data_IF_301097955778
#
_entry.id   IF_301097955778
#
_cell.length_a   1.000
_cell.length_b   1.000
_cell.length_c   1.000
_cell.angle_alpha   90.00
_cell.angle_beta   90.00
_cell.angle_gamma   90.00
#
_symmetry.space_group_name_H-M   'P 1'
#
loop_
_entity.id
_entity.type
_entity.pdbx_description
1 polymer ?
#
# COMPACT_ATOMS: atom_id res chain seq x y z
N UNK A 1 -24.55 -7.90 12.39
CA UNK A 1 -24.97 -6.28 12.52
C UNK A 1 -24.22 -6.11 13.54
N UNK A 2 -23.24 -5.02 14.01
CA UNK A 2 -22.65 -4.00 14.80
C UNK A 2 -23.68 -3.72 15.69
N UNK A 3 -24.76 -3.17 15.67
CA UNK A 3 -25.72 -3.39 16.76
C UNK A 3 -26.20 -4.23 17.92
N UNK A 4 -25.68 -5.38 17.47
CA UNK A 4 -26.45 -6.78 17.66
C UNK A 4 -25.98 -6.98 18.78
N UNK A 5 -24.45 -6.53 19.28
CA UNK A 5 -23.47 -7.14 20.31
C UNK A 5 -22.32 -6.57 20.27
N UNK A 6 -20.96 -8.05 20.45
CA UNK A 6 -19.87 -7.91 20.96
C UNK A 6 -19.34 -8.14 18.34
N UNK A 7 -17.56 -8.42 18.84
CA UNK A 7 -17.30 -8.86 17.86
C UNK A 7 -18.19 -10.35 17.51
N UNK A 8 -18.50 -10.92 18.12
CA UNK A 8 -19.28 -12.68 17.49
C UNK A 8 -20.22 -11.84 16.63
N UNK A 9 -21.20 -11.26 16.59
CA UNK A 9 -22.44 -10.89 16.28
C UNK A 9 -22.01 -9.48 15.29
N UNK A 10 -21.10 -8.63 15.04
CA UNK A 10 -20.86 -7.92 14.15
C UNK A 10 -21.04 -8.14 12.66
N UNK A 11 -20.36 -9.45 11.90
CA UNK A 11 -20.29 -10.15 11.07
C UNK A 11 -21.45 -10.79 10.40
N UNK A 12 -22.51 -10.77 11.32
CA UNK A 12 -23.50 -12.29 11.28
C UNK A 12 -24.44 -11.76 10.02
N UNK A 13 -24.79 -10.18 9.69
CA UNK A 13 -25.34 -10.33 8.30
C UNK A 13 -24.54 -10.64 7.05
N UNK A 14 -22.70 -10.19 7.34
CA UNK A 14 -22.28 -10.69 6.07
C UNK A 14 -21.79 -11.98 5.91
N UNK A 15 -21.98 -13.11 7.51
CA UNK A 15 -22.10 -14.16 6.63
C UNK A 15 -23.23 -14.72 6.06
N UNK A 16 -24.25 -14.53 6.45
CA UNK A 16 -25.71 -14.97 6.18
C UNK A 16 -25.75 -14.84 4.79
N UNK A 17 -25.22 -13.59 4.19
CA UNK A 17 -25.34 -13.03 2.44
C UNK A 17 -23.98 -13.29 2.05
N UNK A 18 -22.59 -13.45 2.56
CA UNK A 18 -21.09 -13.74 1.33
C UNK A 18 -20.62 -14.93 2.33
N UNK A 19 -21.20 -15.82 3.08
CA UNK A 19 -20.25 -16.59 3.60
C UNK A 19 -19.32 -16.46 5.02
N UNK A 20 -18.62 -17.32 5.27
CA UNK A 20 -17.08 -16.84 6.39
C UNK A 20 -16.40 -16.01 6.22
N UNK A 21 -16.20 -14.99 7.58
CA UNK A 21 -15.00 -13.82 7.47
C UNK A 21 -13.58 -13.93 7.69
N UNK A 22 -13.27 -15.92 7.29
CA UNK A 22 -12.01 -16.55 7.01
C UNK A 22 -12.04 -17.98 6.84
N UNK A 23 -11.82 -18.44 5.81
CA UNK A 23 -11.62 -19.25 4.62
C UNK A 23 -10.04 -19.26 4.23
N UNK A 24 -9.74 -20.15 3.53
CA UNK A 24 -8.35 -20.43 2.77
C UNK A 24 -9.03 -21.47 1.33
N UNK A 25 -8.40 -21.55 0.05
CA UNK A 25 -8.44 -22.34 -0.53
C UNK A 25 -6.99 -22.41 -1.76
N UNK A 26 -6.79 -23.24 -2.77
CA UNK A 26 -6.09 -23.44 -3.92
C UNK A 26 -6.26 -22.90 -4.75
N UNK A 27 -5.37 -21.77 -5.93
CA UNK A 27 -5.59 -21.51 -7.33
C UNK A 27 -4.61 -22.07 -7.61
N UNK A 28 -4.45 -23.36 -8.49
CA UNK A 28 -2.66 -23.44 -9.37
C UNK A 28 -2.19 -24.19 -8.05
N UNK A 29 -0.79 -23.44 -8.26
CA UNK A 29 -0.02 -23.39 -7.23
C UNK A 29 0.20 -22.19 -6.14
N UNK A 30 -0.61 -21.54 -5.74
CA UNK A 30 -0.81 -20.12 -5.02
C UNK A 30 -2.22 -20.87 -4.35
N UNK A 31 -1.45 -20.73 -2.84
CA UNK A 31 -2.65 -20.75 -1.68
C UNK A 31 -3.08 -19.28 -1.08
N UNK A 32 -4.13 -19.42 -0.44
CA UNK A 32 -4.86 -18.05 -0.78
C UNK A 32 -4.93 -18.00 0.67
N UNK A 33 -5.61 -17.33 1.68
CA UNK A 33 -5.96 -17.34 3.24
C UNK A 33 -6.32 -16.07 3.32
N UNK A 34 -7.31 -15.75 3.51
CA UNK A 34 -8.49 -14.45 3.82
C UNK A 34 -8.78 -14.30 5.05
N UNK A 35 -8.98 -13.84 5.90
CA UNK A 35 -8.68 -13.32 7.59
C UNK A 35 -9.35 -12.28 7.61
N UNK A 36 -10.27 -12.32 9.06
CA UNK A 36 -10.66 -10.93 9.60
C UNK A 36 -9.89 -10.44 10.60
N UNK A 37 -9.24 -8.96 10.71
CA UNK A 37 -8.74 -9.18 11.47
C UNK A 37 -9.00 -7.61 11.91
N UNK A 38 -10.66 -7.31 11.44
CA UNK A 38 -11.30 -6.27 12.42
C UNK A 38 -11.75 -6.20 13.54
N UNK A 39 -11.28 -6.51 14.55
CA UNK A 39 -12.06 -6.87 15.76
C UNK A 39 -12.74 -5.64 16.41
N UNK A 40 -14.07 -5.93 16.37
CA UNK A 40 -15.42 -4.68 16.72
C UNK A 40 -15.07 -5.09 18.72
N UNK A 41 -15.36 -3.61 19.09
CA UNK A 41 -14.89 -3.72 20.65
C UNK A 41 -16.76 -3.43 21.50
N UNK A 42 -17.54 -3.51 20.41
CA UNK A 42 -18.74 -3.71 21.31
C UNK A 42 -19.36 -2.12 21.17
N UNK A 43 -18.10 -1.33 21.64
CA UNK A 43 -19.03 0.17 21.21
C UNK A 43 -18.86 1.22 19.85
N UNK A 44 -19.86 1.34 19.51
CA UNK A 44 -20.56 2.65 18.37
C UNK A 44 -19.78 1.99 16.93
N UNK A 45 -18.55 2.29 16.77
CA UNK A 45 -17.73 1.93 15.52
C UNK A 45 -16.34 1.98 16.58
N UNK A 46 -16.29 1.66 17.42
CA UNK A 46 -14.84 1.29 17.90
C UNK A 46 -14.14 -0.13 17.80
N UNK A 47 -13.20 -0.05 17.27
CA UNK A 47 -12.29 -1.18 16.28
C UNK A 47 -11.07 -1.23 16.96
N UNK A 48 -10.22 -2.39 16.87
CA UNK A 48 -8.59 -2.98 16.76
C UNK A 48 -8.62 -3.64 15.74
N UNK A 49 -7.30 -3.63 15.36
CA UNK A 49 -6.49 -4.37 14.63
C UNK A 49 -6.30 -5.92 15.28
N UNK A 50 -7.16 -6.85 15.44
CA UNK A 50 -6.37 -8.03 16.06
C UNK A 50 -7.24 -9.60 15.28
N UNK A 51 -6.06 -10.37 15.39
CA UNK A 51 -6.45 -11.97 14.68
C UNK A 51 -6.93 -12.77 16.06
N UNK A 52 -7.83 -13.27 15.59
CA UNK A 52 -8.27 -14.08 17.10
C UNK A 52 -7.92 -15.03 17.37
N UNK A 53 -7.55 -15.78 18.37
CA UNK A 53 -6.90 -17.25 18.88
C UNK A 53 -7.56 -18.09 18.11
N UNK A 54 -8.90 -18.16 17.45
CA UNK A 54 -9.53 -19.22 16.22
C UNK A 54 -9.26 -19.13 15.35
N UNK A 55 -9.10 -17.92 14.86
CA UNK A 55 -8.18 -18.10 13.46
C UNK A 55 -6.62 -18.33 13.14
N UNK A 56 -5.85 -17.68 14.30
CA UNK A 56 -4.40 -17.93 14.58
C UNK A 56 -4.15 -19.81 14.31
N UNK A 57 -5.09 -20.18 15.48
CA UNK A 57 -5.46 -21.63 15.30
C UNK A 57 -5.31 -22.84 14.19
N UNK A 58 -6.77 -22.08 13.61
CA UNK A 58 -6.72 -22.30 12.51
C UNK A 58 -5.82 -22.47 11.19
N UNK A 59 -5.40 -20.98 11.12
CA UNK A 59 -4.47 -20.68 10.18
C UNK A 59 -3.35 -21.78 10.28
N UNK A 60 -2.78 -22.10 11.53
CA UNK A 60 -1.94 -22.59 11.62
C UNK A 60 -2.31 -24.12 10.93
N UNK A 61 -3.28 -24.59 11.04
CA UNK A 61 -3.32 -25.86 10.72
C UNK A 61 -3.74 -26.34 9.31
N UNK A 62 -4.21 -25.09 8.83
CA UNK A 62 -4.04 -25.06 7.37
C UNK A 62 -3.05 -25.12 6.53
N UNK A 63 -1.94 -24.25 6.99
CA UNK A 63 -0.34 -24.33 6.83
C UNK A 63 0.60 -25.42 6.83
N UNK A 64 -0.05 -26.34 7.50
CA UNK A 64 0.50 -27.70 7.86
C UNK A 64 0.28 -28.60 6.35
N UNK A 65 -0.63 -28.06 5.74
CA UNK A 65 -0.89 -28.30 4.51
C UNK A 65 -0.31 -27.61 3.26
N UNK A 66 0.62 -26.87 3.46
CA UNK A 66 0.84 -25.85 2.23
C UNK A 66 2.49 -26.11 2.52
N UNK A 67 3.19 -26.43 1.44
CA UNK A 67 4.50 -26.13 0.85
C UNK A 67 5.36 -25.13 1.30
N UNK A 68 6.45 -24.74 2.06
CA UNK A 68 6.99 -23.90 2.40
C UNK A 68 7.97 -22.80 1.10
N UNK A 69 7.80 -23.27 -0.03
CA UNK A 69 8.27 -22.79 -1.00
C UNK A 69 6.77 -22.72 -2.00
N UNK A 70 5.77 -22.50 -1.40
CA UNK A 70 4.51 -22.74 -1.86
C UNK A 70 4.46 -21.09 -1.68
N UNK A 71 3.80 -20.06 -2.93
CA UNK A 71 3.03 -18.66 -3.00
C UNK A 71 1.96 -18.62 -1.68
N UNK A 72 2.26 -18.12 -0.99
CA UNK A 72 1.31 -17.90 0.33
C UNK A 72 0.45 -16.39 0.28
N UNK A 73 -0.82 -16.57 -0.02
CA UNK A 73 -1.28 -14.69 -0.70
C UNK A 73 -2.81 -14.53 0.64
N UNK A 74 -2.07 -13.92 1.36
CA UNK A 74 -2.90 -13.68 2.91
C UNK A 74 -3.40 -12.24 2.74
N UNK A 75 -5.13 -12.43 2.18
CA UNK A 75 -5.90 -11.08 2.23
C UNK A 75 -6.73 -10.39 3.67
N UNK A 76 -6.50 -9.26 4.15
CA UNK A 76 -7.11 -8.69 5.31
C UNK A 76 -7.14 -7.56 4.71
N UNK A 77 -7.63 -6.91 6.33
CA UNK A 77 -7.90 -5.24 5.89
C UNK A 77 -7.06 -4.32 6.75
N UNK A 78 -6.83 -4.44 8.03
CA UNK A 78 -5.45 -3.62 8.67
C UNK A 78 -4.36 -4.12 8.41
N UNK A 79 -3.11 -3.36 8.16
CA UNK A 79 -1.98 -3.38 8.13
C UNK A 79 -1.29 -4.17 9.22
N UNK A 80 -0.44 -5.42 8.92
CA UNK A 80 -0.24 -6.05 10.18
C UNK A 80 0.90 -5.62 10.57
N UNK A 81 2.14 -5.35 9.80
CA UNK A 81 2.99 -4.81 10.12
C UNK A 81 2.97 -3.86 11.24
N UNK A 82 1.83 -3.17 11.39
CA UNK A 82 1.95 -1.63 12.26
C UNK A 82 0.30 -1.48 12.75
N UNK A 83 -0.48 -2.18 12.48
CA UNK A 83 -1.90 -2.10 12.83
C UNK A 83 -2.67 -2.62 13.61
N UNK A 84 -2.47 -4.47 13.91
CA UNK A 84 -2.86 -5.64 14.34
C UNK A 84 -1.76 -5.89 15.48
N UNK A 85 -2.39 -5.90 16.98
CA UNK A 85 -1.88 -6.24 18.34
C UNK A 85 -1.45 -6.94 18.30
N UNK A 86 -1.56 -8.13 18.15
CA UNK A 86 -0.84 -9.68 17.91
C UNK A 86 -0.27 -10.04 16.66
N UNK A 87 0.19 -8.80 15.99
CA UNK A 87 1.28 -9.52 14.80
C UNK A 87 2.19 -10.07 15.00
N UNK A 88 2.83 -10.34 16.73
CA UNK A 88 3.86 -11.17 16.63
C UNK A 88 3.69 -12.63 16.12
N UNK A 89 2.34 -12.99 16.92
CA UNK A 89 1.83 -14.47 17.06
C UNK A 89 1.76 -14.63 15.30
N UNK A 90 1.06 -13.94 14.82
CA UNK A 90 0.68 -13.99 13.47
C UNK A 90 2.02 -14.41 12.82
N UNK A 91 3.10 -13.11 12.93
CA UNK A 91 4.25 -13.72 11.92
C UNK A 91 5.05 -14.98 12.20
N UNK A 92 5.56 -15.44 13.66
CA UNK A 92 5.79 -16.84 13.73
C UNK A 92 5.02 -17.55 12.90
N UNK A 93 3.58 -17.87 12.76
CA UNK A 93 3.27 -18.66 11.91
C UNK A 93 4.08 -19.04 10.72
N UNK A 94 4.47 -17.80 9.78
CA UNK A 94 4.97 -17.59 8.62
C UNK A 94 6.73 -17.62 8.45
N UNK A 95 7.23 -17.75 9.73
CA UNK A 95 8.69 -17.95 9.76
C UNK A 95 9.38 -18.60 8.91
N UNK A 96 8.38 -19.99 8.20
CA UNK A 96 8.76 -21.11 7.43
C UNK A 96 8.64 -21.22 5.87
N UNK A 97 8.10 -20.23 5.90
CA UNK A 97 7.29 -19.96 4.45
C UNK A 97 8.67 -19.18 3.58
N UNK A 98 8.81 -18.90 2.64
CA UNK A 98 9.72 -18.46 1.99
C UNK A 98 9.29 -16.96 1.05
N UNK A 99 7.74 -17.40 0.23
CA UNK A 99 7.41 -16.38 -0.34
C UNK A 99 5.38 -16.52 0.46
N UNK A 100 5.51 -15.50 0.93
CA UNK A 100 4.65 -14.97 1.50
C UNK A 100 4.18 -13.51 1.08
N UNK A 101 2.82 -13.16 0.55
CA UNK A 101 2.40 -11.74 0.90
C UNK A 101 1.11 -11.95 1.16
N UNK A 102 0.93 -10.58 1.59
CA UNK A 102 -0.07 -9.94 2.37
C UNK A 102 -0.70 -8.87 1.51
N UNK A 103 -1.87 -8.82 1.37
CA UNK A 103 -2.65 -7.79 0.79
C UNK A 103 -3.60 -7.22 1.99
N UNK A 104 -3.52 -5.74 2.17
CA UNK A 104 -4.09 -5.20 3.19
C UNK A 104 -4.74 -3.45 2.64
N UNK A 105 -5.49 -3.01 3.72
CA UNK A 105 -5.45 -1.51 3.13
C UNK A 105 -6.09 -0.95 4.15
N UNK A 106 -7.51 -0.52 4.67
CA UNK A 106 -7.74 0.63 5.65
C UNK A 106 -7.08 1.60 5.99
N UNK A 107 -6.22 1.96 5.05
CA UNK A 107 -4.87 3.49 5.65
C UNK A 107 -5.39 4.43 4.42
N UNK A 108 -5.54 3.98 3.26
CA UNK A 108 -6.14 4.89 2.28
C UNK A 108 -4.79 5.82 2.05
N UNK A 109 -3.74 5.06 2.10
CA UNK A 109 -2.38 5.40 1.61
C UNK A 109 -1.49 4.16 0.83
N UNK A 110 -0.72 3.84 -0.02
CA UNK A 110 0.18 2.80 -1.05
C UNK A 110 0.98 2.57 -0.12
N UNK A 111 1.99 1.58 0.44
CA UNK A 111 3.39 0.74 1.32
C UNK A 111 3.31 0.05 0.79
N UNK A 112 4.48 -0.47 0.24
CA UNK A 112 4.89 -2.10 0.70
C UNK A 112 5.75 -1.90 1.57
N UNK A 113 5.52 -3.02 2.40
CA UNK A 113 6.53 -3.38 3.89
C UNK A 113 7.39 -4.27 3.36
N UNK A 114 8.63 -4.91 3.68
CA UNK A 114 9.00 -6.68 3.58
C UNK A 114 9.46 -6.52 5.52
N UNK A 115 8.79 -7.15 6.33
CA UNK A 115 9.17 -7.92 7.50
C UNK A 115 9.33 -8.81 7.63
N UNK A 116 10.29 -9.61 8.22
CA UNK A 116 11.10 -11.17 8.65
C UNK A 116 10.69 -11.74 7.17
N UNK A 117 10.83 -11.01 5.70
CA UNK A 117 10.43 -11.91 4.76
C UNK A 117 9.49 -11.96 3.80
N UNK A 118 8.62 -11.53 5.18
CA UNK A 118 7.29 -11.10 4.12
C UNK A 118 6.89 -10.07 3.92
N UNK A 119 6.26 -10.19 2.41
CA UNK A 119 5.84 -8.69 1.81
C UNK A 119 4.55 -8.38 2.08
N UNK A 120 4.16 -7.23 2.40
CA UNK A 120 2.78 -6.41 2.83
C UNK A 120 2.98 -5.63 1.80
N UNK A 121 1.54 -5.58 1.30
CA UNK A 121 1.38 -4.78 0.05
C UNK A 121 -0.33 -4.10 0.58
N UNK A 122 0.37 -2.50 1.26
CA UNK A 122 -1.02 -2.02 1.46
C UNK A 122 -1.36 -0.96 0.81
N UNK A 123 -2.74 -1.51 0.07
CA UNK A 123 -2.97 -0.62 -0.79
C UNK A 123 -3.77 0.48 -1.06
N UNK A 124 -3.45 2.25 -1.66
CA UNK A 124 -4.40 3.09 -1.64
C UNK A 124 -5.39 2.81 -1.67
N UNK A 125 -6.12 3.47 -1.86
CA UNK A 125 -8.22 3.42 -1.99
C UNK A 125 -8.72 3.77 -3.10
N UNK A 126 -9.20 3.43 -3.99
CA UNK A 126 -10.08 3.73 -4.65
C UNK A 126 -10.74 4.91 -4.84
N UNK A 127 -11.58 5.21 -3.33
CA UNK A 127 -12.17 6.55 -3.24
C UNK A 127 -11.04 7.84 -2.59
N UNK A 128 -9.86 7.20 -3.01
CA UNK A 128 -8.38 8.33 -2.59
C UNK A 128 -8.92 8.29 -1.03
N UNK A 129 -8.53 9.84 -0.37
CA UNK A 129 -8.37 10.04 0.44
C UNK A 129 -9.99 10.72 0.47
N UNK A 130 -11.03 9.75 0.82
CA UNK A 130 -12.48 9.42 1.07
C UNK A 130 -13.30 10.46 0.69
N UNK A 131 -12.87 10.27 -0.88
CA UNK A 131 -13.69 10.84 -2.20
C UNK A 131 -13.58 12.25 -2.11
N UNK A 132 -12.18 13.03 -0.80
CA UNK A 132 -11.80 13.93 -1.16
C UNK A 132 -11.90 14.80 -2.04
N UNK A 133 -10.74 14.19 -2.90
CA UNK A 133 -9.86 14.72 -3.75
C UNK A 133 -9.29 13.32 -4.85
N UNK A 134 -8.50 13.42 -5.46
CA UNK A 134 -7.96 12.91 -6.95
C UNK A 134 -7.17 11.40 -6.29
N UNK A 135 -6.55 11.67 -5.08
CA UNK A 135 -5.45 10.70 -4.66
C UNK A 135 -5.59 10.41 -3.15
N UNK A 136 -4.87 10.00 -2.67
CA UNK A 136 -4.75 9.29 -1.35
C UNK A 136 -4.17 10.13 -0.44
N UNK A 137 -4.00 10.10 0.38
CA UNK A 137 -3.66 11.07 1.69
C UNK A 137 -1.99 10.95 1.31
N UNK A 138 -1.00 10.08 0.90
CA UNK A 138 0.10 9.93 0.47
C UNK A 138 0.05 10.54 -0.60
N UNK A 139 -0.52 10.54 -1.76
CA UNK A 139 -0.17 11.50 -2.95
C UNK A 139 -0.41 10.58 -3.96
N UNK A 140 -1.25 9.43 -4.07
CA UNK A 140 -0.93 8.00 -4.53
C UNK A 140 -2.45 8.09 -5.51
N UNK A 141 -2.20 8.44 -6.42
CA UNK A 141 -3.47 8.61 -7.65
C UNK A 141 -4.88 7.14 -6.85
N UNK A 142 -5.67 7.45 -6.97
CA UNK A 142 -7.19 6.71 -6.48
C UNK A 142 -6.98 5.29 -7.75
N UNK A 143 -6.93 4.08 -6.97
CA UNK A 143 -6.72 2.95 -8.20
C UNK A 143 -6.42 1.52 -7.09
N UNK A 144 -5.83 0.28 -7.31
CA UNK A 144 -5.59 -1.05 -7.28
C UNK A 144 -4.45 -1.45 -7.43
N UNK A 145 -4.08 -2.09 -7.00
CA UNK A 145 -2.93 -3.18 -7.36
C UNK A 145 -3.48 -4.38 -8.17
N UNK A 146 -2.50 -4.80 -8.72
CA UNK A 146 -2.56 -5.84 -9.85
C UNK A 146 -1.69 -6.85 -10.20
N UNK A 147 -2.26 -8.24 -9.64
CA UNK A 147 -1.41 -9.29 -9.32
C UNK A 147 -1.32 -10.51 -10.19
N UNK A 148 -0.17 -10.65 -10.85
CA UNK A 148 0.31 -11.57 -11.65
C UNK A 148 0.98 -12.68 -11.14
N UNK A 149 0.11 -13.75 -11.38
CA UNK A 149 0.97 -15.37 -10.66
C UNK A 149 0.81 -16.62 -11.63
N UNK A 150 1.86 -16.32 -11.43
CA UNK A 150 2.30 -17.62 -12.60
C UNK A 150 3.21 -19.14 -11.31
N UNK A 151 2.39 -19.92 -11.16
CA UNK A 151 3.16 -20.95 -10.42
C UNK A 151 3.61 -20.32 -8.99
N UNK A 152 4.25 -20.34 -8.71
CA UNK A 152 4.90 -19.98 -7.41
C UNK A 152 5.64 -18.10 -7.50
N UNK A 153 5.69 -17.72 -8.69
CA UNK A 153 5.65 -16.12 -8.94
C UNK A 153 4.90 -15.46 -9.07
N UNK A 154 5.41 -14.30 -8.37
CA UNK A 154 4.16 -13.54 -8.40
C UNK A 154 4.63 -12.05 -8.31
N UNK A 155 4.40 -11.21 -9.83
CA UNK A 155 4.51 -9.76 -10.01
C UNK A 155 3.27 -9.08 -9.63
N UNK A 156 3.68 -8.12 -9.61
CA UNK A 156 2.69 -6.70 -9.04
C UNK A 156 2.91 -5.50 -10.15
N UNK A 157 1.85 -4.77 -9.87
CA UNK A 157 2.11 -3.00 -10.62
C UNK A 157 1.19 -2.54 -9.52
N UNK A 158 0.76 -1.07 -9.43
CA UNK A 158 -0.58 -0.20 -9.29
C UNK A 158 -1.07 0.27 -10.18
N UNK A 159 -2.52 0.29 -10.55
CA UNK A 159 -2.80 0.98 -11.33
C UNK A 159 -4.17 1.87 -11.38
N UNK A 160 -3.85 2.77 -11.10
CA UNK A 160 -4.18 4.43 -11.01
C UNK A 160 -5.83 4.06 -12.29
N UNK A 161 -6.89 4.44 -11.22
CA UNK A 161 -8.23 4.75 -12.61
C UNK A 161 -8.28 5.61 -13.24
N UNK A 162 -8.60 5.43 -14.57
CA UNK A 162 -8.38 6.20 -16.01
C UNK A 162 -6.99 6.54 -16.20
N UNK A 163 -5.93 5.85 -15.80
CA UNK A 163 -4.69 6.19 -16.34
C UNK A 163 -4.04 4.83 -16.94
N UNK A 164 -2.82 5.26 -17.78
CA UNK A 164 -2.43 3.58 -18.46
C UNK A 164 -1.17 3.35 -17.06
N UNK A 165 -1.37 1.85 -17.34
CA UNK A 165 -0.42 1.11 -16.44
C UNK A 165 1.23 1.31 -15.95
N UNK A 166 1.27 2.32 -17.30
CA UNK A 166 2.94 3.05 -17.06
C UNK A 166 2.77 4.43 -15.88
N UNK A 167 1.78 5.18 -15.46
CA UNK A 167 1.53 5.72 -14.38
C UNK A 167 1.70 5.35 -13.28
N UNK A 168 2.79 5.44 -12.82
CA UNK A 168 3.36 4.90 -11.42
C UNK A 168 4.06 6.15 -11.12
N UNK A 169 4.17 7.52 -11.72
CA UNK A 169 5.07 7.86 -10.48
C UNK A 169 4.77 9.93 -11.15
N UNK A 170 4.59 10.83 -10.20
CA UNK A 170 4.32 12.33 -10.59
C UNK A 170 5.49 13.09 -10.28
N UNK A 171 5.82 14.27 -10.70
CA UNK A 171 6.61 15.22 -10.58
C UNK A 171 5.91 16.60 -10.22
N UNK A 172 6.96 16.90 -8.93
CA UNK A 172 6.47 18.93 -8.69
C UNK A 172 8.11 19.33 -8.97
N UNK A 173 7.82 20.62 -8.83
CA UNK A 173 9.24 21.76 -9.23
C UNK A 173 8.87 22.46 -8.75
N UNK A 174 9.18 22.99 -7.24
CA UNK A 174 9.38 24.20 -6.17
C UNK A 174 10.52 25.48 -6.90
N UNK A 175 9.85 26.45 -7.30
CA UNK A 175 11.37 27.28 -7.47
C UNK A 175 11.16 28.32 -6.26
N UNK A 176 12.71 28.17 -5.97
CA UNK A 176 13.31 28.49 -4.90
C UNK A 176 13.84 29.73 -4.88
N UNK A 177 14.76 30.74 -3.94
CA UNK A 177 15.60 31.51 -4.41
C UNK A 177 16.57 31.55 -5.04
N UNK A 178 17.49 30.40 -4.44
CA UNK A 178 18.49 30.43 -6.13
C UNK A 178 18.80 28.85 -6.25
N UNK A 179 17.61 28.21 -6.37
CA UNK A 179 17.65 26.60 -6.66
C UNK A 179 16.46 26.25 -7.02
N UNK A 180 16.05 25.08 -7.85
CA UNK A 180 14.99 24.42 -7.91
C UNK A 180 14.61 23.25 -7.10
N UNK A 181 14.31 22.93 -6.52
CA UNK A 181 13.78 21.52 -6.30
C UNK A 181 12.63 20.30 -6.55
N UNK A 182 13.27 19.27 -7.17
CA UNK A 182 12.41 18.42 -7.23
C UNK A 182 11.55 17.46 -6.57
N UNK A 183 10.42 17.41 -6.21
CA UNK A 183 9.78 15.71 -5.60
C UNK A 183 9.31 15.20 -6.89
N UNK A 184 9.69 14.18 -6.82
CA UNK A 184 9.22 13.05 -7.54
C UNK A 184 8.17 11.74 -6.77
N UNK A 185 7.15 11.48 -6.75
CA UNK A 185 6.56 10.61 -6.12
C UNK A 185 6.21 9.26 -6.42
N UNK A 186 7.02 8.31 -6.09
CA UNK A 186 6.73 6.95 -7.32
C UNK A 186 6.05 5.84 -6.09
N UNK A 187 4.59 5.79 -6.15
CA UNK A 187 4.08 4.56 -5.14
C UNK A 187 3.99 3.59 -5.15
N UNK A 188 3.92 2.90 -5.96
CA UNK A 188 4.70 1.24 -5.68
C UNK A 188 6.04 0.91 -5.15
N UNK A 189 6.94 1.75 -5.09
CA UNK A 189 8.24 1.66 -4.59
C UNK A 189 8.54 1.23 -3.30
N UNK A 190 9.25 -0.02 -3.43
CA UNK A 190 9.97 -0.57 -2.51
C UNK A 190 11.27 -0.69 -3.17
N UNK A 191 12.43 -1.26 -1.34
CA UNK A 191 13.78 -0.74 -1.76
C UNK A 191 14.63 -1.31 -2.91
N UNK A 192 13.87 -2.52 -3.63
CA UNK A 192 14.35 -2.88 -5.14
C UNK A 192 14.40 -1.87 -6.25
N UNK A 193 13.79 -0.98 -6.29
CA UNK A 193 13.16 0.01 -7.48
C UNK A 193 14.74 0.67 -7.68
N UNK A 194 14.99 0.63 -8.77
CA UNK A 194 15.92 1.92 -9.21
C UNK A 194 15.11 3.61 -9.18
N UNK A 195 15.47 4.64 -9.02
CA UNK A 195 14.96 6.03 -9.36
C UNK A 195 16.43 6.46 -10.03
N UNK A 196 16.21 7.45 -11.00
CA UNK A 196 17.35 8.10 -11.63
C UNK A 196 16.39 9.10 -12.06
N UNK A 197 17.20 10.03 -12.37
CA UNK A 197 16.89 11.01 -12.98
C UNK A 197 18.10 12.01 -14.09
N UNK A 198 17.76 12.60 -14.99
CA UNK A 198 18.09 13.67 -15.82
C UNK A 198 17.40 15.03 -15.68
N UNK A 199 18.56 15.93 -16.34
CA UNK A 199 18.50 17.69 -15.69
C UNK A 199 18.94 18.00 -17.68
N UNK A 200 18.00 18.38 -18.17
CA UNK A 200 18.33 19.35 -19.56
C UNK A 200 19.20 17.83 -20.18
N UNK A 201 18.71 16.80 -20.55
CA UNK A 201 18.79 15.62 -21.12
C UNK A 201 20.61 14.39 -20.42
N UNK A 202 20.80 15.25 -19.35
CA UNK A 202 22.23 15.07 -18.79
C UNK A 202 21.60 13.98 -17.43
N UNK A 203 22.07 13.10 -18.07
CA UNK A 203 22.03 11.83 -16.71
C UNK A 203 22.74 12.72 -15.51
N UNK A 204 22.10 12.46 -14.14
CA UNK A 204 23.02 12.67 -13.15
C UNK A 204 22.77 11.72 -12.07
N UNK A 205 22.51 10.47 -12.28
CA UNK A 205 22.48 9.11 -11.89
C UNK A 205 21.22 8.82 -10.95
N UNK A 206 21.42 8.04 -9.26
CA UNK A 206 20.42 7.66 -8.89
C UNK A 206 19.64 9.52 -8.20
N UNK A 207 18.11 8.42 -7.90
CA UNK A 207 17.61 10.23 -7.05
C UNK A 207 17.43 9.73 -5.44
N UNK A 208 17.45 10.47 -4.60
CA UNK A 208 17.67 10.52 -3.58
C UNK A 208 16.45 10.52 -2.67
N UNK A 209 16.12 9.00 -2.16
CA UNK A 209 15.06 8.91 -1.48
C UNK A 209 14.79 9.57 -0.04
N UNK A 210 13.27 10.07 0.27
CA UNK A 210 13.55 10.37 1.10
C UNK A 210 11.76 10.78 1.63
N UNK A 211 11.66 10.62 2.94
CA UNK A 211 10.31 10.67 3.56
C UNK A 211 9.71 12.15 3.81
N UNK A 212 8.73 12.47 3.53
CA UNK A 212 8.21 13.64 3.60
C UNK A 212 6.49 13.26 3.62
N UNK A 213 5.75 14.28 3.34
CA UNK A 213 4.45 14.65 2.60
C UNK A 213 4.61 15.26 0.83
N UNK A 214 3.44 14.37 0.54
CA UNK A 214 3.32 15.00 -1.18
C UNK A 214 2.84 16.34 -1.27
N UNK A 215 3.71 16.68 -2.02
CA UNK A 215 3.46 18.23 -2.48
C UNK A 215 1.88 18.29 -2.99
N UNK A 216 0.79 17.77 -3.86
CA UNK A 216 -0.23 18.03 -4.25
C UNK A 216 -1.05 17.41 -2.77
N UNK A 217 -0.54 16.26 -1.87
CA UNK A 217 -2.01 15.98 -0.75
C UNK A 217 -1.57 17.02 0.16
N UNK A 218 -0.49 17.68 0.16
CA UNK A 218 -0.44 19.42 1.17
C UNK A 218 -1.33 20.02 0.62
N UNK A 219 -1.40 20.46 -0.65
CA UNK A 219 -2.26 21.39 -1.26
C UNK A 219 -3.82 20.96 -1.22
N UNK A 220 -4.08 19.88 -1.24
CA UNK A 220 -5.02 18.99 -1.13
C UNK A 220 -6.18 18.84 -0.12
N UNK A 221 -5.25 18.43 0.76
CA UNK A 221 -5.38 18.81 2.58
C UNK A 221 -5.52 18.90 3.20
N UNK A 222 -4.10 19.99 3.67
CA UNK A 222 -3.58 20.57 4.49
C UNK A 222 -4.42 21.86 4.90
N UNK A 223 -5.05 22.14 5.96
CA UNK A 223 -5.39 23.15 6.14
C UNK A 223 -6.66 23.69 6.93
N UNK A 224 -6.98 24.39 8.36
CA UNK A 224 -7.88 24.23 8.80
C UNK A 224 -9.54 24.75 8.07
N UNK A 225 -9.23 24.65 6.89
CA UNK A 225 -10.52 25.28 5.96
C UNK A 225 -10.86 23.86 4.96
N UNK A 226 -9.60 22.93 4.76
CA UNK A 226 -9.41 21.85 3.79
C UNK A 226 -9.37 20.88 4.36
N UNK A 227 -9.29 19.69 3.80
CA UNK A 227 -10.69 20.02 2.96
C UNK A 227 -12.00 19.76 3.18
N UNK A 228 -12.69 20.77 2.28
CA UNK A 228 -14.27 21.31 2.91
C UNK A 228 -15.26 19.77 3.04
N UNK A 229 -14.99 18.70 1.95
CA UNK A 229 -16.02 17.97 1.99
C UNK A 229 -15.87 17.13 3.60
N UNK A 230 -14.24 16.57 3.86
CA UNK A 230 -14.32 15.73 4.78
C UNK A 230 -12.87 16.37 5.49
N UNK A 231 -13.43 17.38 6.32
CA UNK A 231 -12.06 17.99 7.04
C UNK A 231 -11.28 17.44 7.95
N UNK A 232 -11.53 15.88 8.09
CA UNK A 232 -10.13 15.20 9.21
C UNK A 232 -9.60 14.41 7.79
N UNK A 233 -9.42 14.60 6.64
CA UNK A 233 -8.82 13.65 5.64
C UNK A 233 -7.32 14.79 5.50
N UNK A 234 -6.27 14.50 6.12
CA UNK A 234 -5.19 14.91 5.97
C UNK A 234 -3.93 14.43 4.97
N UNK A 235 -2.97 15.35 4.66
CA UNK A 235 -1.94 14.34 3.90
C UNK A 235 -1.25 13.57 5.05
N UNK A 236 -0.83 12.09 4.39
CA UNK A 236 0.05 11.41 5.06
C UNK A 236 1.52 11.33 4.92
N UNK A 237 2.64 11.08 6.08
CA UNK A 237 4.06 11.00 5.88
C UNK A 237 4.14 9.49 4.70
N UNK A 238 4.65 9.83 3.94
CA UNK A 238 4.96 8.73 3.30
C UNK A 238 7.09 8.65 2.86
N UNK A 239 7.57 7.38 2.44
CA UNK A 239 8.64 7.01 2.60
C UNK A 239 8.78 6.97 0.56
N UNK A 240 8.12 7.34 -0.17
CA UNK A 240 8.13 7.02 -1.54
C UNK A 240 7.98 8.40 -2.30
N UNK A 241 8.91 9.11 -1.65
CA UNK A 241 9.79 10.34 -2.28
C UNK A 241 10.63 10.36 -2.48
N UNK A 242 11.38 11.16 -3.72
CA UNK A 242 12.71 11.61 -3.93
C UNK A 242 12.88 12.71 -4.59
N UNK A 243 14.01 13.57 -4.24
CA UNK A 243 14.21 14.26 -4.10
C UNK A 243 15.57 14.78 -4.70
N UNK A 244 15.55 15.96 -5.42
CA UNK A 244 16.97 16.85 -5.92
C UNK A 244 16.86 18.08 -5.99
N UNK A 245 18.16 19.10 -6.11
CA UNK A 245 18.01 20.54 -5.66
C UNK A 245 19.22 20.42 -6.69
N UNK A 246 18.84 21.37 -8.10
CA UNK A 246 19.46 22.04 -8.73
C UNK A 246 19.52 23.34 -9.18
N UNK A 247 19.79 24.15 -10.32
CA UNK A 247 19.90 25.27 -10.87
C UNK A 247 18.54 25.78 -10.92
N UNK A 248 18.54 27.13 -10.96
CA UNK A 248 17.18 27.42 -11.63
C UNK A 248 17.12 27.59 -12.80
N UNK A 249 18.05 27.52 -13.93
CA UNK A 249 18.26 27.49 -15.26
C UNK A 249 18.18 26.01 -15.70
N UNK A 250 17.86 25.24 -14.89
CA UNK A 250 17.21 23.81 -15.66
C UNK A 250 15.87 24.07 -15.93
N UNK A 251 15.72 23.69 -17.81
CA UNK A 251 14.60 23.71 -18.05
C UNK A 251 13.47 22.44 -18.27
N UNK A 252 14.51 21.25 -18.21
CA UNK A 252 13.85 19.97 -18.36
C UNK A 252 14.45 19.15 -17.27
N UNK A 253 12.93 18.72 -16.83
CA UNK A 253 13.22 17.43 -15.58
C UNK A 253 12.82 15.90 -16.51
N UNK A 254 13.77 15.38 -16.10
CA UNK A 254 13.20 13.46 -16.58
C UNK A 254 13.42 12.83 -15.47
N UNK A 255 12.39 12.35 -14.77
CA UNK A 255 12.79 11.01 -13.96
C UNK A 255 12.78 9.48 -14.36
N UNK A 256 13.32 8.09 -14.34
CA UNK A 256 12.94 7.07 -14.56
C UNK A 256 12.83 6.01 -13.33
N UNK A 257 11.57 5.97 -13.27
CA UNK A 257 11.57 4.65 -12.00
C UNK A 257 11.70 3.59 -12.74
N UNK A 258 12.71 2.54 -12.30
CA UNK A 258 12.92 1.16 -13.16
C UNK A 258 12.33 0.13 -11.65
N UNK A 259 11.46 -0.67 -11.79
CA UNK A 259 10.95 -1.22 -10.84
C UNK A 259 11.39 -2.54 -10.64
N UNK A 260 11.29 -3.33 -9.55
CA UNK A 260 12.04 -4.64 -9.33
C UNK A 260 11.90 -6.32 -10.08
N UNK A 261 11.30 -5.49 -11.23
CA UNK A 261 11.23 -6.75 -12.51
C UNK A 261 11.27 -5.95 -13.66
N UNK A 262 12.20 -4.61 -13.68
CA UNK A 262 12.82 -4.45 -14.79
C UNK A 262 12.07 -3.54 -15.88
N UNK A 263 10.47 -3.35 -15.27
CA UNK A 263 9.96 -2.25 -15.93
C UNK A 263 9.94 -1.01 -15.64
N UNK A 264 9.69 -0.05 -16.91
CA UNK A 264 10.24 1.57 -17.08
C UNK A 264 9.04 2.13 -17.07
N UNK A 265 9.21 3.18 -15.89
CA UNK A 265 8.60 4.22 -15.85
C UNK A 265 8.81 5.68 -15.89
N UNK A 266 8.82 6.58 -17.03
CA UNK A 266 8.85 7.98 -16.85
C UNK A 266 8.03 9.04 -16.86
N UNK A 267 8.56 9.46 -16.19
CA UNK A 267 7.64 11.16 -15.93
C UNK A 267 8.85 12.54 -16.60
N UNK A 268 8.32 13.70 -17.05
CA UNK A 268 8.67 14.90 -17.69
C UNK A 268 8.34 15.85 -17.05
N UNK A 269 9.33 16.58 -16.56
CA UNK A 269 8.57 18.36 -17.11
C UNK A 269 9.59 19.44 -17.88
#
# INVERSE_FOLDING_TARGET
>A
DYRMGDDETSDKTFKEVYGPTYYSFNRGKAHYIVLDDVRYLGVERDYDGYISEQQLSWMKKDLEHVDKNQLVIICLHIPVHNGVKNNKDFYELLNQYKNVHIMSGHTHYNVNNLNNGVFEHNHGAVCGAWWTGPICSDGTPRGYGVYEVDGTELKWYYKSTGKPKEYQLSLNIETLTNQKRLIANVWNWDPEWKVEYELDGKSMGALDQTDGFDPLSVELYKGDKLPAARAFAEPHRTDHLFMAHFKPEVMHVKVIATDRFGAKYVAEL
#
